data_IF_565346115085
#
_entry.id   IF_565346115085
#
_cell.length_a   1.000
_cell.length_b   1.000
_cell.length_c   1.000
_cell.angle_alpha   90.00
_cell.angle_beta   90.00
_cell.angle_gamma   90.00
#
_symmetry.space_group_name_H-M   'P 1'
#
loop_
_entity.id
_entity.type
_entity.pdbx_description
1 polymer ?
#
# COMPACT_ATOMS: atom_id res chain seq x y z
N UNK A 1 15.14 11.46 17.44
CA UNK A 1 14.92 9.82 18.58
C UNK A 1 13.39 9.65 19.05
N UNK A 2 12.77 10.18 18.28
CA UNK A 2 11.38 10.26 18.23
C UNK A 2 9.90 10.66 16.91
N UNK A 3 11.07 9.73 16.29
CA UNK A 3 9.90 9.78 14.57
C UNK A 3 9.52 8.18 14.74
N UNK A 4 10.44 7.33 14.75
CA UNK A 4 10.21 5.94 14.74
C UNK A 4 8.87 5.63 15.55
N UNK A 5 9.00 6.05 16.94
CA UNK A 5 7.70 5.61 17.79
C UNK A 5 6.14 6.21 17.23
N UNK A 6 6.47 6.98 16.69
CA UNK A 6 5.31 8.01 16.26
C UNK A 6 4.75 7.16 15.52
N UNK A 7 5.42 6.71 14.60
CA UNK A 7 4.62 6.00 13.31
C UNK A 7 4.37 4.66 13.64
N UNK A 8 4.92 3.75 14.76
CA UNK A 8 4.66 2.74 14.93
C UNK A 8 3.25 2.59 15.80
N UNK A 9 3.01 3.58 16.58
CA UNK A 9 1.50 3.71 17.25
C UNK A 9 0.21 4.33 16.42
N UNK A 10 0.98 4.57 15.24
CA UNK A 10 0.03 5.22 14.03
C UNK A 10 -0.41 3.61 13.57
N UNK A 11 0.38 3.04 12.92
CA UNK A 11 0.49 1.60 12.39
C UNK A 11 -0.51 0.61 13.10
N UNK A 12 -0.03 0.63 14.44
CA UNK A 12 -0.79 0.20 15.44
C UNK A 12 -2.00 -0.11 15.51
N UNK A 13 -2.57 1.71 15.82
CA UNK A 13 -3.90 2.07 15.40
C UNK A 13 -4.28 1.85 14.30
N UNK A 14 -4.30 2.16 13.21
CA UNK A 14 -4.91 1.60 12.23
C UNK A 14 -5.36 0.45 11.86
N UNK A 15 -4.20 -0.88 12.58
CA UNK A 15 -5.07 -2.25 12.71
C UNK A 15 -5.80 -2.69 13.72
N UNK A 16 -5.95 -1.53 14.97
CA UNK A 16 -6.81 -2.20 16.15
C UNK A 16 -8.24 -1.01 15.63
N UNK A 17 -8.80 -0.26 14.77
CA UNK A 17 -9.42 0.71 13.62
C UNK A 17 -10.05 -0.68 12.83
N UNK A 18 -9.91 -1.12 12.18
CA UNK A 18 -10.11 -2.42 11.27
C UNK A 18 -9.85 -1.83 9.64
N UNK A 19 -9.08 -0.82 9.90
CA UNK A 19 -8.87 -0.02 8.79
C UNK A 19 -8.26 -1.15 7.34
N UNK A 20 -7.28 -2.10 7.65
CA UNK A 20 -6.39 -2.80 7.24
C UNK A 20 -6.65 -4.72 7.59
N UNK A 21 -7.89 -4.47 7.30
CA UNK A 21 -8.36 -5.99 7.42
C UNK A 21 -8.06 -7.41 6.48
N UNK A 22 -8.01 -8.42 6.87
CA UNK A 22 -7.81 -9.54 5.62
C UNK A 22 -8.37 -8.98 4.52
N UNK A 23 -9.76 -9.06 4.74
CA UNK A 23 -10.22 -9.01 2.89
C UNK A 23 -10.09 -7.97 2.39
N UNK A 24 -9.78 -6.95 3.09
CA UNK A 24 -9.33 -5.41 1.88
C UNK A 24 -7.95 -5.95 1.20
N UNK A 25 -7.04 -6.36 2.10
CA UNK A 25 -5.74 -6.91 1.76
C UNK A 25 -5.78 -7.96 0.45
N UNK A 26 -6.94 -8.93 1.05
CA UNK A 26 -7.48 -9.99 -0.03
C UNK A 26 -8.04 -9.28 -1.64
N UNK A 27 -8.89 -8.00 -1.46
CA UNK A 27 -9.65 -7.42 -2.48
C UNK A 27 -8.16 -6.54 -3.60
N UNK A 28 -7.14 -6.07 -2.36
CA UNK A 28 -6.17 -5.28 -2.89
C UNK A 28 -4.99 -5.97 -3.79
N UNK A 29 -4.93 -7.67 -3.43
CA UNK A 29 -3.92 -8.78 -4.56
C UNK A 29 -4.88 -9.33 -5.12
N UNK A 30 -6.35 -8.88 -5.66
CA UNK A 30 -7.13 -9.79 -6.54
C UNK A 30 -7.25 -8.57 -7.53
N UNK A 31 -7.57 -7.21 -7.03
CA UNK A 31 -7.17 -6.25 -8.30
C UNK A 31 -5.82 -6.27 -8.65
N UNK A 32 -4.33 -6.67 -8.06
CA UNK A 32 -3.35 -6.79 -9.09
C UNK A 32 -3.07 -7.68 -10.32
N UNK A 33 -4.21 -8.49 -9.10
CA UNK A 33 -3.75 -9.77 -10.54
C UNK A 33 -4.41 -9.78 -11.70
N UNK A 34 -5.59 -9.42 -11.55
CA UNK A 34 -6.43 -8.93 -12.40
C UNK A 34 -5.92 -7.83 -13.12
N UNK A 35 -5.15 -7.08 -12.92
CA UNK A 35 -4.68 -5.48 -13.81
C UNK A 35 -3.38 -6.46 -14.43
N UNK A 36 -2.67 -7.25 -13.57
CA UNK A 36 -1.00 -8.05 -14.17
C UNK A 36 -1.74 -9.33 -15.46
N UNK A 37 -2.75 -9.90 -15.32
CA UNK A 37 -3.30 -10.68 -16.37
C UNK A 37 -3.78 -9.55 -17.43
N UNK A 38 -5.01 -8.51 -17.17
CA UNK A 38 -4.97 -7.61 -18.32
C UNK A 38 -4.22 -6.69 -19.15
N UNK A 39 -2.97 -6.89 -18.57
CA UNK A 39 -2.00 -5.86 -19.20
C UNK A 39 -0.80 -6.93 -19.72
N UNK A 40 -0.78 -8.33 -19.29
CA UNK A 40 0.34 -9.16 -19.61
C UNK A 40 1.44 -9.08 -18.80
N UNK A 41 1.38 -7.98 -17.62
CA UNK A 41 2.68 -8.09 -17.02
C UNK A 41 2.54 -9.33 -15.59
N UNK A 42 3.98 -9.34 -15.53
CA UNK A 42 4.26 -9.81 -14.08
C UNK A 42 3.39 -9.38 -12.66
N UNK A 43 3.02 -10.00 -12.21
CA UNK A 43 2.07 -9.44 -10.85
C UNK A 43 3.07 -8.97 -9.58
N UNK A 44 4.21 -9.75 -10.07
CA UNK A 44 4.96 -8.73 -8.53
C UNK A 44 5.79 -7.33 -9.05
N UNK A 45 5.62 -7.48 -10.58
CA UNK A 45 6.43 -6.22 -10.72
C UNK A 45 5.14 -5.22 -10.74
N UNK A 46 4.14 -5.19 -11.08
CA UNK A 46 2.89 -4.49 -10.96
C UNK A 46 2.60 -3.98 -9.58
N UNK A 47 3.00 -5.28 -8.66
CA UNK A 47 2.59 -5.02 -6.95
C UNK A 47 3.76 -4.17 -6.49
N UNK A 48 5.22 -3.92 -6.88
CA UNK A 48 6.08 -2.83 -6.69
C UNK A 48 6.16 -1.76 -6.82
N UNK A 49 5.87 -1.93 -8.39
CA UNK A 49 5.18 -0.12 -8.58
C UNK A 49 4.37 0.18 -8.20
N UNK A 50 2.95 -0.33 -8.06
CA UNK A 50 2.09 0.41 -7.25
C UNK A 50 2.72 0.91 -5.71
N UNK A 51 3.58 -0.59 -4.84
CA UNK A 51 3.60 -0.05 -3.97
C UNK A 51 5.22 1.24 -3.49
N UNK A 52 5.80 1.62 -4.60
CA UNK A 52 6.57 2.79 -4.97
C UNK A 52 6.25 4.11 -4.89
N UNK A 53 4.59 3.99 -5.41
CA UNK A 53 3.98 5.26 -5.87
C UNK A 53 3.37 5.54 -4.43
N UNK A 54 2.57 4.58 -4.17
CA UNK A 54 1.64 4.63 -2.39
C UNK A 54 2.59 4.79 -1.22
N UNK A 55 3.74 4.47 -1.68
CA UNK A 55 4.63 4.51 -0.23
C UNK A 55 5.85 5.65 -0.33
N UNK A 56 5.51 5.94 -1.41
CA UNK A 56 6.96 7.31 -2.28
C UNK A 56 5.88 8.54 -2.53
N UNK A 57 4.80 8.72 -2.11
CA UNK A 57 3.91 9.79 -2.98
C UNK A 57 5.21 10.94 -3.76
N UNK A 58 5.25 11.39 -4.78
CA UNK A 58 5.54 12.72 -5.06
C UNK A 58 5.17 13.94 -3.87
N UNK A 59 6.23 14.79 -3.67
CA UNK A 59 5.77 16.15 -2.53
C UNK A 59 4.64 16.84 -3.70
N UNK A 60 4.04 17.45 -3.21
CA UNK A 60 2.83 18.55 -3.56
C UNK A 60 3.55 19.44 -4.33
N UNK A 61 3.52 19.51 -5.60
CA UNK A 61 4.56 20.31 -6.43
C UNK A 61 3.81 21.64 -5.87
N UNK A 62 4.40 22.50 -5.15
CA UNK A 62 4.16 23.82 -4.91
C UNK A 62 3.67 23.31 -2.92
N UNK A 63 4.96 23.81 -2.22
CA UNK A 63 4.19 23.79 -0.28
C UNK A 63 5.23 25.14 0.13
#
# INVERSE_FOLDING_TARGET
>A
MNDERSSWSAAWAEQQEGHLTVATAAAVRQAITYHAQATGQDRYKVEQALKRVVRHPEPPADA
#
